data_IF_629125219152
#
_entry.id   IF_629125219152
#
_cell.length_a   1.000
_cell.length_b   1.000
_cell.length_c   1.000
_cell.angle_alpha   90.00
_cell.angle_beta   90.00
_cell.angle_gamma   90.00
#
_symmetry.space_group_name_H-M   'P 1'
#
loop_
_entity.id
_entity.type
_entity.pdbx_description
1 polymer ?
#
# COMPACT_ATOMS: atom_id res chain seq x y z
N UNK A 1 2.01 -7.84 27.76
CA UNK A 1 2.21 -7.28 26.09
C UNK A 1 1.10 -8.56 25.12
N UNK A 2 -0.30 -7.65 24.62
CA UNK A 2 -1.51 -8.46 23.92
C UNK A 2 -0.46 -9.32 22.82
N UNK A 3 -0.65 -10.77 22.47
CA UNK A 3 -0.01 -11.67 21.27
C UNK A 3 1.41 -12.31 21.81
N UNK A 4 2.12 -11.44 23.16
CA UNK A 4 2.97 -12.10 22.99
C UNK A 4 4.51 -11.56 22.45
N UNK A 5 4.24 -10.44 21.19
CA UNK A 5 5.12 -10.13 20.28
C UNK A 5 5.09 -8.52 20.00
N UNK A 6 5.66 -7.80 18.98
CA UNK A 6 5.76 -7.23 18.67
C UNK A 6 5.92 -6.99 17.07
N UNK A 7 5.69 -6.40 16.11
CA UNK A 7 5.52 -6.34 15.06
C UNK A 7 6.40 -5.24 13.97
N UNK A 8 7.46 -5.08 14.07
CA UNK A 8 8.25 -4.08 13.67
C UNK A 8 8.53 -3.86 11.98
N UNK A 9 8.36 -2.79 11.16
CA UNK A 9 8.83 -2.12 10.20
C UNK A 9 9.93 -1.46 9.92
N UNK A 10 11.32 -1.80 9.43
CA UNK A 10 12.06 -1.02 9.85
C UNK A 10 12.80 -1.03 8.35
N UNK A 11 12.67 0.55 8.16
CA UNK A 11 13.34 0.90 6.74
C UNK A 11 14.54 2.22 6.66
N UNK A 12 15.63 1.89 5.59
CA UNK A 12 16.34 2.74 5.44
C UNK A 12 15.55 4.01 4.53
N UNK A 13 14.70 4.17 3.83
CA UNK A 13 14.40 5.31 3.48
C UNK A 13 14.21 6.50 3.23
N UNK A 14 14.05 7.38 3.32
CA UNK A 14 13.74 8.96 2.87
C UNK A 14 13.69 9.56 4.02
N UNK A 15 12.72 8.67 5.41
CA UNK A 15 12.55 9.26 6.39
C UNK A 15 11.50 10.50 6.03
N UNK A 16 10.79 11.23 7.47
CA UNK A 16 9.88 12.14 7.09
C UNK A 16 10.02 12.96 8.16
N UNK A 17 9.81 14.40 7.71
CA UNK A 17 9.94 15.51 8.66
C UNK A 17 8.29 15.52 9.49
N UNK A 18 8.14 16.53 10.29
CA UNK A 18 6.94 16.74 10.69
C UNK A 18 5.89 16.82 10.38
N UNK A 19 5.55 17.61 9.30
CA UNK A 19 4.67 18.06 8.36
C UNK A 19 4.27 16.84 7.73
N UNK A 20 5.15 15.76 7.44
CA UNK A 20 4.77 14.81 6.71
C UNK A 20 4.52 13.73 7.51
N UNK A 21 4.59 13.77 8.67
CA UNK A 21 4.16 13.02 10.29
C UNK A 21 3.11 13.16 10.36
N UNK A 22 2.67 14.83 10.71
CA UNK A 22 1.34 15.65 10.28
C UNK A 22 0.45 14.96 9.53
N UNK A 23 0.76 14.60 8.15
CA UNK A 23 -0.10 14.61 7.17
C UNK A 23 -0.27 12.59 7.23
N UNK A 24 0.37 11.85 7.91
CA UNK A 24 0.32 10.46 7.91
C UNK A 24 -1.52 10.29 9.19
N UNK A 25 -1.67 11.12 9.82
CA UNK A 25 -2.41 11.15 10.68
C UNK A 25 -3.72 11.58 9.55
N UNK A 26 -3.87 12.73 8.78
CA UNK A 26 -4.84 13.08 8.13
C UNK A 26 -5.26 11.90 7.18
N UNK A 27 -6.46 11.77 7.36
CA UNK A 27 -7.21 11.04 6.71
C UNK A 27 -7.00 11.21 5.10
N UNK A 28 -7.23 10.65 3.71
CA UNK A 28 -6.84 10.83 2.60
C UNK A 28 -6.08 11.68 1.49
N UNK A 29 -4.92 12.55 2.76
CA UNK A 29 -3.97 13.07 2.30
C UNK A 29 -2.72 12.18 1.54
N UNK A 30 -2.34 12.61 0.74
CA UNK A 30 -0.74 11.92 -0.12
C UNK A 30 -0.71 12.59 -1.07
N UNK A 31 0.56 13.31 -0.68
CA UNK A 31 1.49 13.52 -1.41
C UNK A 31 1.81 12.98 -3.21
N UNK A 32 1.51 11.63 -2.56
CA UNK A 32 2.10 10.76 -3.70
C UNK A 32 1.00 10.90 -5.29
N UNK A 33 -0.61 11.09 -5.03
CA UNK A 33 -1.17 11.05 -5.59
C UNK A 33 -1.15 12.21 -6.79
N UNK A 34 -0.22 13.42 -6.60
CA UNK A 34 -0.02 14.06 -7.60
C UNK A 34 1.32 14.17 -7.60
N UNK A 35 2.38 13.62 -7.23
CA UNK A 35 3.77 13.28 -7.63
C UNK A 35 3.69 12.96 -8.75
N UNK A 36 4.82 13.43 -9.83
CA UNK A 36 5.55 13.63 -10.80
C UNK A 36 6.51 12.20 -11.15
N UNK A 37 6.69 11.66 -9.71
CA UNK A 37 6.88 10.16 -9.40
C UNK A 37 6.02 9.00 -10.52
N UNK A 38 6.53 8.04 -11.26
CA UNK A 38 5.64 7.13 -11.95
C UNK A 38 5.20 6.15 -10.53
N UNK A 39 4.75 5.28 -10.82
CA UNK A 39 4.57 4.28 -10.50
C UNK A 39 4.43 4.47 -8.58
N UNK A 40 4.26 5.39 -8.06
CA UNK A 40 3.91 5.30 -6.55
C UNK A 40 2.73 4.39 -6.29
N UNK A 41 2.74 3.49 -5.34
CA UNK A 41 1.55 3.00 -4.86
C UNK A 41 0.77 3.41 -4.03
N UNK A 42 1.22 4.28 -3.17
CA UNK A 42 0.42 4.88 -2.03
C UNK A 42 -0.51 5.96 -2.65
N UNK A 43 -1.56 5.68 -2.69
CA UNK A 43 -2.68 6.78 -3.32
C UNK A 43 -3.86 7.30 -2.16
N UNK A 44 -4.68 6.61 -1.84
CA UNK A 44 -5.40 7.12 -0.93
C UNK A 44 -5.14 7.66 0.65
N UNK A 45 -3.61 7.82 0.99
CA UNK A 45 -3.55 8.56 2.47
C UNK A 45 -4.33 7.48 3.34
N UNK A 46 -4.48 6.09 3.28
CA UNK A 46 -4.88 5.55 4.20
C UNK A 46 -4.01 4.23 4.45
N UNK A 47 -3.02 3.35 3.87
CA UNK A 47 -2.77 2.40 4.21
C UNK A 47 -2.13 1.85 5.26
N UNK A 48 -1.30 2.94 6.33
CA UNK A 48 -0.66 2.70 7.32
C UNK A 48 -1.95 2.77 8.43
N UNK A 49 -2.94 3.61 8.28
CA UNK A 49 -4.11 3.71 9.40
C UNK A 49 -4.44 2.35 9.33
N UNK A 50 -4.94 1.76 8.65
CA UNK A 50 -6.04 0.81 7.70
C UNK A 50 -5.33 -0.72 8.40
N UNK A 51 -3.89 -0.30 7.62
CA UNK A 51 -3.20 -2.20 8.20
C UNK A 51 -2.42 -1.83 9.21
N UNK A 52 -2.18 -1.17 10.33
CA UNK A 52 -1.78 -1.18 11.58
C UNK A 52 -2.61 -1.30 12.26
N UNK A 53 -4.10 -0.58 12.10
CA UNK A 53 -5.24 -0.66 12.80
C UNK A 53 -6.22 -2.47 12.57
N UNK A 54 -5.60 -3.25 11.74
CA UNK A 54 -6.37 -4.58 10.87
C UNK A 54 -5.40 -5.74 11.98
N UNK A 55 -4.16 -5.28 12.03
CA UNK A 55 -3.50 -6.05 13.08
C UNK A 55 -3.25 -5.90 14.35
N UNK A 56 -3.12 -4.77 14.75
CA UNK A 56 -2.53 -4.28 15.79
C UNK A 56 -3.79 -4.04 16.81
N UNK A 57 -3.31 -3.47 18.06
CA UNK A 57 -4.47 -2.39 19.00
C UNK A 57 -3.75 -0.69 18.63
N UNK A 58 -2.70 -1.21 18.75
CA UNK A 58 -2.33 0.18 19.46
C UNK A 58 -0.63 0.33 18.29
N UNK A 59 -0.17 1.53 17.80
CA UNK A 59 1.14 1.41 16.99
C UNK A 59 1.96 2.45 17.45
N UNK A 60 3.09 2.70 17.49
CA UNK A 60 4.32 3.75 17.46
C UNK A 60 4.96 3.43 16.21
N UNK A 61 5.17 5.16 15.37
CA UNK A 61 6.16 5.22 14.63
C UNK A 61 7.00 6.21 15.00
N UNK A 62 8.60 5.67 14.67
CA UNK A 62 9.76 6.21 14.50
C UNK A 62 9.77 6.77 13.40
N UNK A 63 10.75 7.95 13.06
CA UNK A 63 11.32 8.17 11.73
C UNK A 63 12.45 9.25 12.11
N UNK A 64 13.34 8.87 11.17
CA UNK A 64 14.50 10.45 11.46
C UNK A 64 14.90 11.38 9.88
N UNK A 65 14.95 12.39 9.98
CA UNK A 65 15.32 12.59 8.93
C UNK A 65 15.82 14.26 8.94
N UNK A 66 16.82 14.43 8.48
CA UNK A 66 17.92 15.75 8.12
C UNK A 66 18.23 16.11 10.01
N UNK A 67 18.68 14.94 10.64
CA UNK A 67 19.35 15.21 12.42
C UNK A 67 18.15 15.19 13.19
N UNK A 68 17.02 15.22 12.47
CA UNK A 68 15.64 15.41 13.56
C UNK A 68 14.97 14.16 13.29
N UNK A 69 14.61 13.34 14.74
CA UNK A 69 13.93 12.29 15.12
C UNK A 69 12.05 12.90 15.34
N UNK A 70 11.25 12.19 14.91
CA UNK A 70 9.58 12.87 14.86
C UNK A 70 8.97 11.25 15.50
N UNK A 71 8.32 10.87 17.02
CA UNK A 71 7.30 10.15 17.04
C UNK A 71 6.57 10.32 16.67
N UNK A 72 5.64 9.51 16.32
CA UNK A 72 4.12 9.39 16.26
C UNK A 72 3.43 8.25 16.76
N UNK A 73 2.66 8.81 18.12
CA UNK A 73 1.73 7.64 18.83
C UNK A 73 0.02 7.28 18.49
N UNK A 74 -0.07 6.45 17.96
CA UNK A 74 -1.62 5.95 17.69
C UNK A 74 -2.03 5.04 19.07
N UNK A 75 -2.93 5.40 19.99
CA UNK A 75 -3.09 4.09 20.78
C UNK A 75 -4.50 4.05 21.06
N UNK A 76 -5.35 2.77 20.88
CA UNK A 76 -6.56 2.91 21.30
C UNK A 76 -6.53 2.25 22.40
N UNK A 77 -5.84 1.97 22.96
CA UNK A 77 -5.77 1.77 24.50
C UNK A 77 -5.81 2.32 24.74
N UNK A 78 -5.12 4.31 25.28
CA UNK A 78 -5.22 5.13 25.82
C UNK A 78 -6.41 5.70 25.55
N UNK A 79 -7.33 5.80 24.51
CA UNK A 79 -8.22 6.41 24.02
C UNK A 79 -9.37 6.07 24.42
N UNK A 80 -9.57 4.46 24.84
CA UNK A 80 -10.38 3.76 25.30
C UNK A 80 -10.31 3.80 27.09
N UNK A 81 -9.11 3.38 27.51
CA UNK A 81 -9.13 3.73 28.80
C UNK A 81 -9.74 5.41 29.74
N UNK A 82 -9.37 5.96 28.72
CA UNK A 82 -9.24 8.04 28.93
C UNK A 82 -10.92 7.79 28.36
N UNK A 83 -11.43 7.21 27.90
CA UNK A 83 -13.10 7.64 27.59
C UNK A 83 -12.82 8.84 26.23
N UNK A 84 -11.82 8.91 25.54
CA UNK A 84 -12.24 10.02 24.61
C UNK A 84 -12.44 9.33 23.23
N UNK A 85 -13.65 9.83 22.60
CA UNK A 85 -14.30 10.07 21.28
C UNK A 85 -13.67 10.74 20.34
N UNK A 86 -12.35 11.58 20.65
CA UNK A 86 -11.71 12.62 19.53
C UNK A 86 -9.77 11.12 19.12
N UNK A 87 -9.48 11.55 18.01
CA UNK A 87 -8.51 11.25 17.78
C UNK A 87 -7.46 11.73 18.31
N UNK A 88 -6.67 11.56 19.42
CA UNK A 88 -6.01 12.14 19.55
C UNK A 88 -3.83 11.22 19.77
N UNK A 89 -3.00 12.03 18.77
CA UNK A 89 -1.74 11.21 18.70
C UNK A 89 -0.78 12.27 18.92
N UNK A 90 -0.14 11.65 20.14
CA UNK A 90 0.99 12.68 20.38
C UNK A 90 2.05 12.17 19.42
N UNK A 91 2.68 13.72 19.09
CA UNK A 91 4.05 13.99 18.19
C UNK A 91 5.13 14.76 18.67
N UNK A 92 5.74 14.07 19.58
CA UNK A 92 7.29 14.98 19.81
C UNK A 92 8.40 14.96 18.78
N UNK A 93 8.99 16.06 18.75
CA UNK A 93 10.06 15.53 17.81
C UNK A 93 11.77 16.27 18.91
N UNK A 94 12.88 15.60 18.10
CA UNK A 94 13.81 15.65 18.72
C UNK A 94 14.91 15.97 18.34
N UNK A 95 15.78 16.45 18.22
CA UNK A 95 17.14 16.73 17.76
C UNK A 95 18.47 15.35 18.09
N UNK A 96 18.21 14.50 17.57
CA UNK A 96 19.13 13.31 17.82
C UNK A 96 20.71 13.71 18.08
N UNK A 97 20.78 14.60 18.20
CA UNK A 97 22.59 14.62 18.48
C UNK A 97 22.58 15.18 19.97
N UNK A 98 21.74 16.55 20.12
CA UNK A 98 20.98 17.02 21.71
C UNK A 98 20.35 16.41 22.46
N UNK A 99 19.49 15.57 21.97
CA UNK A 99 18.50 14.50 22.66
C UNK A 99 17.59 15.13 23.00
N UNK A 100 17.25 16.42 23.21
CA UNK A 100 16.08 17.90 23.47
C UNK A 100 15.40 18.09 22.34
N UNK A 101 14.03 18.11 22.81
CA UNK A 101 13.26 18.73 22.32
C UNK A 101 13.73 19.79 21.25
N UNK A 102 12.54 19.63 19.55
CA UNK A 102 12.95 20.99 18.76
C UNK A 102 12.80 21.64 19.57
N UNK A 103 13.06 23.04 19.42
CA UNK A 103 12.60 24.65 20.11
C UNK A 103 12.72 25.19 18.51
N UNK A 104 11.90 25.17 18.32
CA UNK A 104 11.56 26.09 16.65
C UNK A 104 11.14 27.49 17.31
N UNK A 105 11.45 28.77 17.19
CA UNK A 105 10.85 29.64 17.23
C UNK A 105 10.27 30.50 16.21
N UNK A 106 8.80 30.81 15.98
CA UNK A 106 8.09 30.96 15.13
C UNK A 106 8.61 31.80 13.77
N UNK A 107 9.70 32.67 14.00
CA UNK A 107 10.02 32.65 12.64
C UNK A 107 11.41 31.84 11.70
N UNK A 108 11.62 30.96 12.29
CA UNK A 108 12.63 30.06 11.90
C UNK A 108 11.71 29.16 11.08
N UNK A 109 12.11 29.31 9.77
CA UNK A 109 11.55 28.48 7.86
C UNK A 109 13.08 28.10 7.97
N UNK A 110 12.91 26.83 8.66
CA UNK A 110 14.09 25.71 8.20
C UNK A 110 13.31 25.22 6.85
N UNK A 111 14.11 26.00 5.68
CA UNK A 111 13.53 25.42 4.23
C UNK A 111 12.30 25.73 3.77
N UNK A 112 11.94 26.66 4.46
CA UNK A 112 10.71 27.46 4.12
C UNK A 112 8.74 26.07 4.62
N UNK A 113 9.50 25.40 5.87
CA UNK A 113 7.81 24.86 6.10
C UNK A 113 7.74 25.43 7.45
N UNK A 114 6.70 25.00 7.67
CA UNK A 114 5.95 25.59 8.83
C UNK A 114 6.23 24.42 9.84
N UNK A 115 7.09 24.72 10.81
CA UNK A 115 8.20 23.77 11.30
C UNK A 115 7.45 23.71 13.10
N UNK A 116 6.59 23.04 13.36
CA UNK A 116 6.40 22.57 14.89
C UNK A 116 6.57 23.96 15.94
N UNK A 117 5.46 24.32 16.00
CA UNK A 117 5.32 25.65 17.67
C UNK A 117 5.82 24.60 18.80
N UNK A 118 6.89 24.50 19.00
CA UNK A 118 7.07 24.19 20.65
C UNK A 118 6.30 24.81 21.45
N UNK A 119 5.90 23.56 21.92
CA UNK A 119 5.02 24.24 23.68
C UNK A 119 5.74 22.97 24.29
N UNK A 120 6.63 23.47 25.49
CA UNK A 120 6.64 22.91 26.37
C UNK A 120 5.64 21.69 27.56
N UNK A 121 4.38 22.57 27.81
CA UNK A 121 3.29 21.64 28.00
C UNK A 121 2.79 20.78 27.07
N UNK A 122 2.61 21.22 26.30
CA UNK A 122 2.19 19.80 25.01
C UNK A 122 3.45 18.90 25.05
N UNK A 123 4.49 19.13 24.96
CA UNK A 123 5.24 18.23 24.88
C UNK A 123 5.96 17.26 26.09
N UNK A 124 5.53 18.04 26.93
CA UNK A 124 5.48 16.95 28.35
C UNK A 124 4.39 15.89 28.27
N UNK A 125 3.44 16.50 28.26
CA UNK A 125 2.10 15.56 27.82
C UNK A 125 2.28 14.45 27.09
N UNK A 126 2.76 14.68 26.08
CA UNK A 126 3.01 13.69 24.95
C UNK A 126 4.09 12.75 25.46
N UNK A 127 4.97 13.45 25.96
CA UNK A 127 5.99 12.16 26.32
C UNK A 127 5.40 11.63 27.52
N UNK A 128 4.78 12.01 28.42
CA UNK A 128 3.83 11.08 29.48
C UNK A 128 3.08 10.26 29.01
N UNK A 129 2.41 10.70 27.93
CA UNK A 129 1.18 9.36 27.35
C UNK A 129 2.15 8.07 26.45
N UNK A 130 3.09 8.53 26.01
CA UNK A 130 4.08 7.97 25.34
C UNK A 130 4.76 6.88 26.40
N UNK A 131 5.17 7.51 27.32
CA UNK A 131 5.37 6.60 28.76
C UNK A 131 4.91 5.61 29.57
N UNK A 132 4.06 6.04 29.66
CA UNK A 132 1.99 5.52 29.88
C UNK A 132 1.91 4.25 29.10
N UNK A 133 1.53 4.55 28.04
CA UNK A 133 1.00 3.51 27.17
C UNK A 133 1.92 2.71 26.06
N UNK A 134 3.01 3.26 25.65
CA UNK A 134 3.74 2.58 24.82
C UNK A 134 4.46 1.20 25.31
N UNK A 135 5.07 0.28 24.70
CA UNK A 135 6.19 -0.24 25.20
C UNK A 135 7.82 0.53 25.98
N UNK A 136 7.70 1.37 25.61
CA UNK A 136 9.03 1.93 25.49
C UNK A 136 8.47 3.16 26.83
N UNK A 137 9.18 3.00 28.15
CA UNK A 137 8.72 3.21 29.57
C UNK A 137 9.65 4.56 30.02
N UNK A 138 11.06 4.50 29.50
CA UNK A 138 12.23 5.58 29.89
C UNK A 138 12.32 6.49 28.00
N UNK A 139 13.21 7.54 28.50
CA UNK A 139 13.69 8.46 27.39
C UNK A 139 14.92 7.61 26.51
N UNK A 140 15.62 7.12 27.49
CA UNK A 140 16.45 5.81 27.00
C UNK A 140 15.96 4.81 25.77
N UNK A 141 14.92 4.28 26.10
CA UNK A 141 14.35 3.11 25.58
C UNK A 141 13.52 3.90 24.44
N UNK A 142 13.20 5.02 24.17
CA UNK A 142 12.90 5.64 22.90
C UNK A 142 13.55 5.82 22.40
N UNK A 143 14.88 6.11 22.35
CA UNK A 143 16.09 6.75 21.28
C UNK A 143 17.03 5.60 21.23
N UNK A 144 17.04 4.64 22.29
CA UNK A 144 17.15 3.12 21.52
C UNK A 144 16.30 2.91 20.20
N UNK A 145 15.05 3.34 20.01
CA UNK A 145 14.08 3.17 18.44
C UNK A 145 14.75 3.78 17.57
N UNK A 146 15.31 4.90 17.81
CA UNK A 146 15.95 6.08 16.61
C UNK A 146 16.78 5.22 16.57
N UNK A 147 18.28 4.40 17.45
CA UNK A 147 19.46 3.95 17.05
C UNK A 147 18.91 3.02 15.90
N UNK A 148 18.20 1.96 16.14
CA UNK A 148 17.91 0.93 15.18
C UNK A 148 17.53 1.53 13.97
N UNK A 149 17.68 2.76 13.36
CA UNK A 149 17.48 3.51 11.71
C UNK A 149 19.14 3.84 11.95
N UNK A 150 20.04 2.98 11.56
CA UNK A 150 21.35 3.04 11.36
C UNK A 150 21.55 4.56 10.42
N UNK A 151 21.00 4.58 9.20
CA UNK A 151 20.66 5.32 8.24
C UNK A 151 20.80 7.08 9.00
N UNK A 152 20.94 7.68 7.79
CA UNK A 152 21.05 8.87 8.23
C UNK A 152 19.55 9.20 7.91
N UNK A 153 18.80 8.45 7.72
CA UNK A 153 17.15 8.74 7.58
C UNK A 153 16.94 7.54 7.01
N UNK A 154 15.22 7.14 7.91
CA UNK A 154 14.74 6.10 7.72
C UNK A 154 13.32 6.15 8.43
N UNK A 155 12.77 5.06 8.65
CA UNK A 155 11.54 4.70 9.41
C UNK A 155 11.49 3.28 9.85
N UNK A 156 11.20 3.70 11.58
CA UNK A 156 10.26 2.40 11.80
C UNK A 156 9.17 2.35 12.59
N UNK A 157 8.53 1.30 12.37
CA UNK A 157 7.04 1.15 12.53
C UNK A 157 6.82 0.14 12.98
N UNK A 158 5.98 0.27 14.99
CA UNK A 158 6.17 -0.87 16.19
C UNK A 158 5.18 -1.05 16.46
N UNK A 159 4.18 -2.47 15.86
CA UNK A 159 2.83 -2.37 15.93
C UNK A 159 2.96 -3.65 17.23
N UNK A 160 1.71 -3.09 18.44
CA UNK A 160 1.92 -4.08 19.10
C UNK A 160 0.61 -3.87 19.70
N UNK A 161 0.04 -5.21 21.09
CA UNK A 161 -1.20 -5.53 21.55
C UNK A 161 -2.13 -6.48 19.92
N UNK A 162 -1.39 -7.52 19.27
CA UNK A 162 -2.03 -7.81 18.75
C UNK A 162 -3.06 -8.26 18.29
N UNK A 163 -4.01 -8.38 17.56
CA UNK A 163 -5.26 -9.18 17.26
C UNK A 163 -4.95 -10.81 17.51
N UNK A 164 -6.03 -11.00 18.39
CA UNK A 164 -6.27 -12.33 18.53
C UNK A 164 -7.26 -13.04 17.89
N UNK A 165 -6.96 -14.52 17.88
CA UNK A 165 -8.53 -15.10 17.00
C UNK A 165 -9.04 -15.72 18.66
N UNK A 166 -10.33 -16.54 18.08
CA UNK A 166 -11.29 -16.58 19.04
C UNK A 166 -10.99 -17.67 20.46
N UNK A 167 -9.45 -18.23 19.95
CA UNK A 167 -8.83 -19.04 20.77
C UNK A 167 -7.38 -18.36 21.54
N UNK A 168 -7.81 -17.09 21.22
CA UNK A 168 -7.07 -16.15 22.17
C UNK A 168 -5.12 -16.37 21.74
N UNK A 169 -5.04 -16.47 20.84
CA UNK A 169 -3.78 -17.02 20.22
C UNK A 169 -3.67 -15.65 19.14
N UNK A 170 -2.29 -15.21 18.68
CA UNK A 170 -2.08 -13.93 18.13
C UNK A 170 -2.29 -15.01 16.36
N UNK A 171 -3.14 -13.77 15.30
CA UNK A 171 -3.41 -14.55 14.10
C UNK A 171 -1.93 -14.72 13.35
N UNK A 172 -0.78 -14.55 13.93
CA UNK A 172 0.31 -14.59 12.86
C UNK A 172 1.19 -15.45 13.98
N UNK A 173 1.50 -16.72 13.06
CA UNK A 173 2.36 -17.95 13.79
C UNK A 173 4.00 -17.30 13.30
N UNK A 174 4.98 -17.24 14.28
CA UNK A 174 6.07 -16.99 14.38
C UNK A 174 7.03 -17.89 14.58
N UNK A 175 6.25 -19.05 15.48
CA UNK A 175 7.22 -20.10 16.12
C UNK A 175 7.41 -21.54 15.29
N UNK A 176 6.19 -21.55 14.38
CA UNK A 176 6.74 -23.03 13.31
C UNK A 176 7.83 -22.80 12.28
N UNK A 177 7.94 -21.71 11.83
CA UNK A 177 9.54 -20.87 11.38
C UNK A 177 9.97 -20.09 11.99
N UNK A 178 10.87 -19.99 12.20
CA UNK A 178 11.89 -18.97 13.09
C UNK A 178 11.83 -18.04 11.67
N UNK A 179 11.92 -18.32 10.46
CA UNK A 179 12.76 -17.19 9.80
C UNK A 179 11.23 -16.92 8.37
N UNK A 180 10.54 -16.98 9.25
CA UNK A 180 8.91 -16.43 8.32
C UNK A 180 7.90 -16.21 9.28
N UNK A 181 6.44 -15.37 8.41
CA UNK A 181 5.58 -15.03 9.36
C UNK A 181 4.20 -15.87 8.60
N UNK A 182 3.58 -16.64 9.12
CA UNK A 182 2.55 -17.82 8.49
C UNK A 182 1.46 -17.07 9.10
N UNK A 183 0.30 -17.31 8.49
CA UNK A 183 -0.94 -17.41 9.21
C UNK A 183 -1.53 -18.74 9.72
N UNK A 184 -1.78 -18.98 11.23
CA UNK A 184 -2.41 -19.89 11.89
C UNK A 184 -3.12 -20.59 10.63
N UNK A 185 -2.70 -22.14 10.87
CA UNK A 185 -3.63 -22.91 9.92
C UNK A 185 -4.73 -23.40 10.60
N UNK A 186 -5.67 -23.07 11.43
CA UNK A 186 -6.93 -23.06 12.18
C UNK A 186 -7.34 -22.10 11.76
N UNK A 187 -6.88 -20.57 11.39
CA UNK A 187 -7.39 -19.59 10.64
C UNK A 187 -8.08 -19.82 9.16
N UNK A 188 -7.85 -20.65 8.08
CA UNK A 188 -7.85 -20.75 7.10
C UNK A 188 -9.17 -21.27 6.50
N UNK A 189 -10.03 -21.07 7.27
CA UNK A 189 -11.47 -21.04 6.71
C UNK A 189 -12.12 -20.13 6.09
N UNK A 190 -11.48 -18.83 6.69
CA UNK A 190 -11.85 -17.49 5.86
C UNK A 190 -11.50 -16.72 4.54
N UNK A 191 -10.16 -18.21 4.13
CA UNK A 191 -9.09 -17.26 2.88
C UNK A 191 -9.50 -18.09 1.52
N UNK A 192 -11.11 -18.73 1.37
CA UNK A 192 -11.69 -18.91 0.48
C UNK A 192 -13.21 -18.96 0.27
N UNK A 193 -13.85 -18.30 1.42
CA UNK A 193 -15.60 -17.83 1.12
C UNK A 193 -15.74 -16.81 0.50
N UNK A 194 -15.95 -16.50 -0.80
CA UNK A 194 -16.33 -15.73 -1.21
C UNK A 194 -17.95 -16.24 -2.40
N UNK A 195 -17.30 -17.82 -3.16
CA UNK A 195 -17.38 -18.32 -4.23
C UNK A 195 -17.49 -19.79 -4.26
N UNK A 196 -17.15 -20.78 -3.12
CA UNK A 196 -17.92 -21.92 -3.29
C UNK A 196 -18.54 -22.72 -1.99
N UNK A 197 -20.30 -22.21 -2.24
CA UNK A 197 -21.22 -22.73 -0.92
C UNK A 197 -21.44 -24.44 -1.97
N UNK A 198 -20.09 -25.01 -1.51
CA UNK A 198 -20.36 -26.78 -1.57
C UNK A 198 -20.38 -27.15 -0.31
N UNK A 199 -21.03 -27.15 0.38
CA UNK A 199 -21.83 -28.12 1.85
C UNK A 199 -21.26 -29.53 1.78
N UNK A 200 -20.68 -30.25 0.86
CA UNK A 200 -20.29 -31.40 0.65
C UNK A 200 -19.14 -31.91 0.64
N UNK A 201 -18.01 -31.78 1.47
CA UNK A 201 -16.64 -31.96 1.84
C UNK A 201 -16.15 -32.28 2.94
N UNK A 202 -17.03 -33.26 3.29
CA UNK A 202 -16.57 -33.76 4.84
C UNK A 202 -15.48 -35.14 4.41
N UNK A 203 -14.54 -34.40 3.81
CA UNK A 203 -13.45 -35.68 3.50
C UNK A 203 -12.39 -34.95 3.42
N UNK A 204 -11.45 -35.69 4.50
CA UNK A 204 -9.96 -35.65 4.42
C UNK A 204 -9.46 -34.22 4.09
N UNK A 205 -8.93 -33.69 5.36
CA UNK A 205 -8.74 -32.13 5.53
C UNK A 205 -6.83 -32.67 4.99
N UNK A 206 -6.50 -32.93 5.15
CA UNK A 206 -5.30 -33.51 4.45
C UNK A 206 -4.59 -33.61 3.30
N UNK A 207 -5.66 -33.87 2.20
CA UNK A 207 -5.53 -33.60 1.03
C UNK A 207 -5.79 -32.30 0.54
N UNK A 208 -6.86 -31.25 0.97
CA UNK A 208 -7.09 -29.81 0.64
C UNK A 208 -6.13 -29.21 1.25
N UNK A 209 -5.38 -29.11 1.23
CA UNK A 209 -4.12 -28.51 2.47
C UNK A 209 -2.60 -28.32 1.32
N UNK A 210 -2.93 -29.34 0.66
CA UNK A 210 -1.90 -29.33 -0.88
C UNK A 210 -2.41 -28.36 -2.21
N UNK A 211 -3.49 -28.03 -1.80
CA UNK A 211 -4.23 -26.92 -2.87
C UNK A 211 -4.13 -25.57 -2.79
N UNK A 212 -3.66 -25.18 -1.60
CA UNK A 212 -4.00 -23.73 -1.48
C UNK A 212 -1.91 -23.32 -1.89
N UNK A 213 -1.88 -22.24 -2.75
CA UNK A 213 -0.74 -21.40 -2.91
C UNK A 213 -0.20 -20.93 -1.98
N UNK A 214 1.41 -21.47 -1.68
CA UNK A 214 2.38 -21.06 -0.76
C UNK A 214 1.86 -19.63 -0.39
N UNK A 215 1.81 -18.82 -1.15
CA UNK A 215 1.57 -17.21 -0.85
C UNK A 215 0.05 -17.18 -0.34
N UNK A 216 -0.46 -17.70 0.14
CA UNK A 216 -1.40 -17.42 1.28
C UNK A 216 -1.50 -17.93 2.26
N UNK A 217 -0.16 -18.54 2.70
CA UNK A 217 0.03 -19.21 4.36
C UNK A 217 1.50 -18.21 4.83
N UNK A 218 2.19 -18.19 3.58
CA UNK A 218 3.76 -17.20 4.03
C UNK A 218 3.80 -16.18 3.37
N UNK A 219 4.23 -14.63 4.62
CA UNK A 219 4.54 -13.70 4.04
C UNK A 219 5.71 -13.93 3.25
N UNK A 220 6.89 -14.80 3.79
CA UNK A 220 7.68 -14.56 3.13
C UNK A 220 7.52 -15.02 1.29
N UNK A 221 6.79 -16.32 0.88
CA UNK A 221 6.20 -16.66 0.16
C UNK A 221 5.13 -15.62 -0.33
N UNK A 222 4.66 -15.27 -0.09
CA UNK A 222 3.65 -13.56 -0.77
C UNK A 222 4.26 -12.38 -1.03
N UNK A 223 5.27 -11.90 0.03
CA UNK A 223 6.42 -10.76 -0.74
C UNK A 223 7.50 -10.76 -1.49
N UNK A 224 7.70 -12.20 -1.76
CA UNK A 224 8.98 -12.83 -2.53
C UNK A 224 7.93 -12.55 -3.95
N UNK A 225 6.90 -12.01 -4.60
CA UNK A 225 6.12 -11.81 -5.47
C UNK A 225 5.23 -10.39 -5.55
N UNK A 226 5.40 -9.79 -4.09
CA UNK A 226 4.70 -8.73 -4.27
C UNK A 226 4.97 -7.34 -5.43
N UNK A 227 5.66 -7.89 -5.77
CA UNK A 227 6.48 -6.65 -6.82
C UNK A 227 6.53 -6.90 -8.40
N UNK A 228 6.17 -6.39 -9.07
CA UNK A 228 6.41 -6.64 -10.42
C UNK A 228 7.87 -6.63 -10.96
N UNK A 229 8.26 -5.53 -10.62
CA UNK A 229 9.96 -5.20 -10.52
C UNK A 229 10.57 -5.59 -9.26
N UNK A 230 10.67 -6.64 -8.39
CA UNK A 230 11.17 -6.06 -6.96
C UNK A 230 13.01 -5.38 -7.16
N UNK A 231 13.06 -4.65 -6.72
CA UNK A 231 13.98 -3.29 -6.47
C UNK A 231 14.56 -3.31 -4.99
N UNK A 232 13.51 -3.46 -3.89
CA UNK A 232 13.83 -2.93 -2.47
C UNK A 232 14.05 -4.44 -1.74
N UNK A 233 15.13 -4.72 -1.09
CA UNK A 233 15.73 -5.19 -0.79
C UNK A 233 14.33 -5.71 1.05
N UNK A 234 14.31 -6.83 0.96
CA UNK A 234 13.45 -7.60 1.76
C UNK A 234 13.81 -8.47 3.25
N UNK A 235 13.88 -8.18 4.08
CA UNK A 235 14.65 -9.28 5.42
C UNK A 235 13.27 -9.33 6.42
N UNK A 236 13.24 -10.95 6.61
CA UNK A 236 11.97 -11.48 7.78
C UNK A 236 12.57 -12.20 8.76
N UNK A 237 12.55 -11.53 10.17
CA UNK A 237 13.19 -12.37 11.01
C UNK A 237 14.80 -12.58 10.79
N UNK A 238 15.66 -11.87 10.65
CA UNK A 238 16.83 -11.52 10.38
C UNK A 238 17.11 -12.57 8.85
N UNK A 239 16.55 -13.18 7.91
CA UNK A 239 16.49 -13.52 6.95
C UNK A 239 16.13 -13.46 5.42
N UNK A 240 17.34 -12.72 4.63
CA UNK A 240 16.77 -12.25 3.16
C UNK A 240 15.79 -13.10 2.42
N UNK A 241 14.60 -12.20 2.09
CA UNK A 241 13.52 -12.36 1.14
C UNK A 241 14.47 -12.76 -0.13
N UNK A 242 13.70 -13.73 -1.08
CA UNK A 242 14.86 -13.98 -2.18
C UNK A 242 13.30 -13.35 -3.44
N UNK A 243 13.42 -12.67 -3.59
CA UNK A 243 12.33 -11.71 -5.03
C UNK A 243 12.38 -12.58 -6.04
N UNK A 244 11.58 -12.28 -6.48
CA UNK A 244 10.93 -13.08 -7.82
C UNK A 244 10.40 -11.98 -8.78
N UNK A 245 11.16 -11.80 -9.77
CA UNK A 245 10.26 -11.94 -11.49
C UNK A 245 9.70 -12.53 -11.93
N UNK A 246 8.75 -12.75 -11.67
CA UNK A 246 7.90 -13.90 -11.72
C UNK A 246 8.16 -14.28 -13.42
N UNK A 247 7.83 -13.37 -14.07
CA UNK A 247 8.06 -14.14 -15.65
C UNK A 247 9.75 -14.36 -15.87
N UNK A 248 10.54 -14.83 -15.12
CA UNK A 248 11.66 -15.02 -15.11
C UNK A 248 11.58 -16.51 -14.69
N UNK A 249 10.75 -17.29 -13.75
CA UNK A 249 10.10 -18.18 -13.35
C UNK A 249 9.61 -19.47 -14.20
N UNK A 250 9.38 -18.71 -15.15
CA UNK A 250 8.19 -20.21 -16.25
C UNK A 250 9.15 -19.91 -17.23
N UNK A 251 9.31 -21.40 -17.89
CA UNK A 251 8.76 -21.89 -18.91
C UNK A 251 8.55 -21.21 -20.28
N UNK A 252 9.53 -21.66 -21.17
CA UNK A 252 9.17 -20.27 -22.66
C UNK A 252 8.25 -18.94 -22.31
N UNK A 253 8.80 -18.18 -21.42
CA UNK A 253 7.56 -16.94 -21.41
C UNK A 253 7.63 -16.15 -22.80
N UNK A 254 6.13 -15.91 -23.28
CA UNK A 254 5.92 -14.76 -23.96
C UNK A 254 5.23 -13.60 -23.51
N UNK A 255 5.88 -12.93 -24.60
CA UNK A 255 4.44 -11.63 -24.68
C UNK A 255 4.05 -10.76 -25.84
N UNK A 256 2.64 -10.29 -25.46
CA UNK A 256 1.57 -10.40 -26.46
C UNK A 256 0.62 -8.70 -25.48
N UNK A 257 0.99 -7.80 -26.92
CA UNK A 257 0.48 -6.45 -26.89
C UNK A 257 -0.81 -6.68 -27.07
N UNK A 258 -1.80 -6.10 -26.26
CA UNK A 258 -2.74 -5.63 -26.00
C UNK A 258 -3.35 -4.40 -26.50
N UNK A 259 -3.88 -4.20 -27.20
CA UNK A 259 -4.52 -2.58 -27.59
C UNK A 259 -5.93 -2.67 -27.28
N UNK A 260 -6.39 -2.18 -26.30
CA UNK A 260 -7.74 -1.34 -26.10
C UNK A 260 -8.32 -0.25 -26.11
N UNK A 261 -8.90 0.20 -27.60
CA UNK A 261 -10.05 1.45 -28.09
C UNK A 261 -10.76 1.73 -26.57
N UNK A 262 -11.20 0.80 -25.45
CA UNK A 262 -12.35 1.12 -24.49
C UNK A 262 -11.43 1.97 -23.65
N UNK A 263 -10.27 1.45 -22.89
CA UNK A 263 -9.76 1.95 -21.87
C UNK A 263 -9.08 3.21 -22.57
N UNK A 264 -8.24 3.66 -23.96
CA UNK A 264 -8.13 4.76 -24.60
C UNK A 264 -9.08 5.58 -24.26
N UNK A 265 -10.25 5.74 -24.83
CA UNK A 265 -11.76 6.61 -24.46
C UNK A 265 -11.93 6.81 -23.02
N UNK A 266 -11.85 5.89 -22.41
CA UNK A 266 -12.31 6.37 -20.76
C UNK A 266 -11.22 7.09 -20.35
N UNK A 267 -9.99 6.89 -20.30
CA UNK A 267 -8.53 7.37 -20.09
C UNK A 267 -8.87 8.83 -20.47
N UNK A 268 -9.33 9.30 -21.39
CA UNK A 268 -9.75 10.40 -22.62
C UNK A 268 -10.93 11.59 -22.22
N UNK A 269 -11.56 10.49 -21.26
CA UNK A 269 -13.27 10.90 -21.02
C UNK A 269 -12.49 11.62 -19.55
N UNK A 270 -11.90 10.64 -18.94
CA UNK A 270 -11.66 11.30 -17.04
C UNK A 270 -10.34 12.26 -17.29
N UNK A 271 -9.62 12.56 -18.15
CA UNK A 271 -8.25 13.49 -18.14
C UNK A 271 -9.59 14.77 -18.57
N UNK A 272 -10.45 14.32 -19.49
CA UNK A 272 -11.50 15.89 -19.79
C UNK A 272 -11.74 16.25 -18.81
N UNK A 273 -12.67 15.30 -17.44
CA UNK A 273 -13.32 15.75 -16.48
C UNK A 273 -12.59 16.13 -15.53
N UNK A 274 -11.31 15.75 -15.58
CA UNK A 274 -10.32 16.46 -14.51
C UNK A 274 -10.22 17.49 -14.68
N UNK A 275 -9.81 18.19 -15.91
CA UNK A 275 -9.61 19.32 -16.43
C UNK A 275 -10.85 20.44 -16.16
N UNK A 276 -12.09 19.74 -16.58
CA UNK A 276 -13.26 20.77 -16.22
C UNK A 276 -13.29 21.04 -14.85
N UNK A 277 -12.84 20.32 -14.12
CA UNK A 277 -12.80 20.25 -12.63
C UNK A 277 -12.09 21.57 -11.70
N UNK A 278 -10.67 21.32 -12.73
CA UNK A 278 -9.62 22.19 -12.61
C UNK A 278 -9.78 23.58 -13.16
N UNK A 279 -10.58 23.84 -13.82
CA UNK A 279 -10.92 25.70 -14.48
C UNK A 279 -12.51 26.18 -13.62
N UNK A 280 -13.14 24.79 -12.62
CA UNK A 280 -14.09 25.38 -12.11
C UNK A 280 -13.35 25.61 -10.51
N UNK A 281 -12.07 25.22 -10.38
CA UNK A 281 -11.27 25.32 -9.61
C UNK A 281 -10.72 26.88 -9.59
N UNK A 282 -10.09 26.80 -10.68
CA UNK A 282 -9.55 28.14 -10.71
C UNK A 282 -10.45 29.54 -11.18
N UNK A 283 -11.80 29.20 -11.02
CA UNK A 283 -12.87 30.58 -11.04
C UNK A 283 -12.85 30.62 -9.84
N UNK A 284 -12.92 29.89 -9.00
CA UNK A 284 -12.92 29.49 -7.44
C UNK A 284 -12.05 30.60 -6.81
N UNK A 285 -10.59 29.85 -7.35
CA UNK A 285 -9.64 30.92 -6.76
C UNK A 285 -9.72 32.36 -7.10
N UNK A 286 -10.00 32.75 -8.53
CA UNK A 286 -10.26 33.92 -8.94
C UNK A 286 -11.15 34.71 -8.28
N UNK A 287 -12.86 34.09 -7.76
CA UNK A 287 -13.81 34.51 -6.65
C UNK A 287 -12.85 35.09 -5.20
N UNK A 288 -12.44 34.61 -4.94
CA UNK A 288 -11.45 34.26 -3.31
C UNK A 288 -10.54 35.49 -3.45
N UNK A 289 -9.71 35.25 -4.62
CA UNK A 289 -8.73 36.48 -4.33
C UNK A 289 -8.71 37.82 -4.96
N UNK A 290 -10.25 37.99 -5.30
CA UNK A 290 -10.79 38.77 -5.93
C UNK A 290 -11.95 39.29 -4.34
N UNK A 291 -12.12 39.02 -3.35
CA UNK A 291 -12.51 38.77 -2.44
C UNK A 291 -11.54 39.71 -1.48
N UNK A 292 -10.20 38.95 -0.96
CA UNK A 292 -9.30 39.26 -0.41
C UNK A 292 -8.37 41.02 -0.87
N UNK A 293 -8.84 40.95 -2.46
CA UNK A 293 -8.01 42.37 -2.56
C UNK A 293 -8.90 43.67 -1.83
N UNK A 294 -10.02 43.34 -2.18
CA UNK A 294 -11.24 44.19 -2.13
C UNK A 294 -11.34 44.21 -0.38
N UNK A 295 -11.06 43.54 0.48
CA UNK A 295 -11.07 43.59 1.76
C UNK A 295 -10.09 44.41 2.06
N UNK A 296 -8.81 44.24 1.97
CA UNK A 296 -7.50 45.03 1.89
C UNK A 296 -7.73 45.69 1.72
N UNK A 297 -8.30 46.42 0.11
CA UNK A 297 -8.64 47.57 -0.05
C UNK A 297 -9.81 48.74 0.67
N UNK A 298 -10.57 48.00 1.20
CA UNK A 298 -12.02 48.77 1.75
C UNK A 298 -10.89 48.74 3.24
N UNK A 299 -10.25 48.38 3.82
CA UNK A 299 -9.67 48.11 5.14
C UNK A 299 -8.79 49.52 5.57
N UNK A 300 -9.12 50.32 6.05
CA UNK A 300 -8.36 51.50 6.21
C UNK A 300 -8.58 51.81 7.77
N UNK A 301 -9.56 51.54 8.38
CA UNK A 301 -9.95 51.46 10.24
C UNK A 301 -10.07 50.16 10.47
N UNK A 302 -9.75 49.48 10.81
CA UNK A 302 -10.01 47.43 11.25
C UNK A 302 -10.46 47.20 12.47
N UNK A 303 -11.39 46.95 12.32
CA UNK A 303 -12.56 46.22 13.62
C UNK A 303 -11.29 44.38 13.85
N UNK A 304 -11.73 43.81 15.03
CA UNK A 304 -10.79 42.73 15.13
C UNK A 304 -11.36 41.55 14.38
N UNK A 305 -12.59 42.00 14.27
CA UNK A 305 -13.32 40.77 13.59
C UNK A 305 -13.22 40.76 11.55
N UNK A 306 -12.72 41.87 11.01
CA UNK A 306 -12.06 42.62 9.73
C UNK A 306 -11.27 41.69 9.42
N UNK A 307 -9.84 41.93 10.48
CA UNK A 307 -8.80 41.00 10.65
C UNK A 307 -9.13 39.51 10.34
N UNK A 308 -9.48 38.90 11.27
CA UNK A 308 -10.38 37.53 11.66
C UNK A 308 -11.24 36.74 10.25
N UNK A 309 -11.95 38.00 9.69
CA UNK A 309 -12.51 37.58 8.38
C UNK A 309 -11.75 37.52 7.35
N UNK A 310 -10.82 38.49 6.92
CA UNK A 310 -9.44 38.68 5.90
C UNK A 310 -8.39 37.09 5.94
N UNK A 311 -7.95 36.70 7.45
CA UNK A 311 -6.90 35.96 7.50
C UNK A 311 -7.95 34.60 6.96
N UNK A 312 -9.02 34.33 6.93
CA UNK A 312 -10.23 33.27 7.14
C UNK A 312 -10.07 33.00 5.50
N UNK A 313 -10.18 34.05 4.76
CA UNK A 313 -10.32 34.18 3.21
C UNK A 313 -8.94 33.97 2.68
N UNK A 314 -7.78 34.43 3.43
CA UNK A 314 -6.75 34.03 2.91
C UNK A 314 -6.15 33.00 2.93
N UNK A 315 -6.39 32.02 4.10
CA UNK A 315 -5.87 30.94 4.16
C UNK A 315 -6.91 30.00 3.04
N UNK A 316 -8.22 30.61 2.94
CA UNK A 316 -8.94 29.60 1.70
C UNK A 316 -8.22 30.06 0.38
N UNK A 317 -7.85 30.74 0.30
CA UNK A 317 -6.97 31.22 -1.23
C UNK A 317 -5.81 30.50 -1.15
N UNK A 318 -5.02 30.03 -0.08
CA UNK A 318 -3.83 29.31 -0.07
C UNK A 318 -4.48 27.26 -0.79
N UNK A 319 -4.86 27.25 0.44
CA UNK A 319 -5.84 25.71 0.56
C UNK A 319 -6.25 25.53 -1.30
N UNK A 320 -6.87 26.57 -1.85
CA UNK A 320 -7.67 26.18 -3.23
C UNK A 320 -6.67 26.25 -3.67
N UNK A 321 -5.64 27.42 -4.13
CA UNK A 321 -4.22 27.40 -4.86
C UNK A 321 -3.38 26.21 -4.49
N UNK A 322 -3.16 25.56 -3.62
CA UNK A 322 -2.56 24.39 -3.27
C UNK A 322 -3.37 22.97 -3.57
N UNK A 323 -4.84 22.89 -3.85
CA UNK A 323 -5.10 21.51 -3.76
C UNK A 323 -5.54 21.76 -6.13
N UNK A 324 -5.41 23.45 -6.58
CA UNK A 324 -5.42 23.36 -8.01
C UNK A 324 -3.97 23.25 -8.49
N UNK A 325 -3.08 23.14 -7.73
CA UNK A 325 -1.93 22.73 -8.33
C UNK A 325 -1.55 21.48 -8.21
N UNK A 326 -1.89 20.76 -7.15
CA UNK A 326 -2.01 19.10 -6.74
C UNK A 326 -3.16 18.78 -8.01
N UNK A 327 -4.07 19.27 -8.87
CA UNK A 327 -4.86 18.77 -9.35
C UNK A 327 -4.20 18.62 -10.75
N UNK A 328 -3.72 20.13 -11.19
CA UNK A 328 -2.76 20.50 -12.16
C UNK A 328 -1.44 18.93 -12.21
N UNK A 329 -0.79 19.12 -10.98
CA UNK A 329 0.12 17.85 -11.20
C UNK A 329 -0.15 16.84 -11.66
N UNK A 330 -0.75 16.23 -10.94
CA UNK A 330 -1.91 14.73 -11.34
C UNK A 330 -2.84 14.83 -12.81
N UNK A 331 -3.11 16.27 -13.61
CA UNK A 331 -3.29 15.86 -14.98
C UNK A 331 -2.84 15.73 -15.75
N UNK A 332 -0.98 16.62 -15.12
CA UNK A 332 -0.16 15.91 -16.02
C UNK A 332 0.59 14.81 -16.26
N UNK A 333 0.28 14.19 -14.85
CA UNK A 333 0.75 13.12 -14.61
C UNK A 333 0.04 11.90 -15.97
N UNK A 334 -1.20 11.86 -15.57
CA UNK A 334 -2.28 11.39 -15.96
C UNK A 334 -2.47 11.04 -17.72
N UNK A 335 -2.04 12.63 -18.23
CA UNK A 335 -1.26 13.12 -20.02
C UNK A 335 -0.25 12.02 -20.15
N UNK A 336 1.10 12.22 -19.06
CA UNK A 336 2.30 11.57 -19.38
C UNK A 336 1.76 9.87 -19.58
N UNK A 337 0.93 9.37 -18.46
CA UNK A 337 1.02 7.82 -18.53
C UNK A 337 0.20 7.46 -19.68
N UNK A 338 -0.78 8.51 -20.05
CA UNK A 338 -1.51 7.96 -21.25
C UNK A 338 -0.80 7.92 -22.46
N UNK A 339 0.24 8.94 -22.62
CA UNK A 339 0.86 8.89 -23.96
C UNK A 339 2.18 8.20 -23.93
N UNK A 340 2.56 7.22 -23.01
CA UNK A 340 3.31 6.42 -22.68
C UNK A 340 2.32 4.65 -22.72
N UNK A 341 1.58 4.98 -21.90
CA UNK A 341 1.02 3.71 -22.35
C UNK A 341 -0.38 3.54 -23.32
N UNK A 342 -0.06 2.99 -24.34
CA UNK A 342 -0.73 2.97 -25.63
C UNK A 342 -1.34 1.44 -25.85
N UNK A 343 -0.78 0.32 -24.76
CA UNK A 343 -0.49 -1.24 -24.90
C UNK A 343 -0.11 -1.47 -23.54
N UNK A 344 -1.15 -2.55 -23.28
CA UNK A 344 -0.97 -3.55 -22.12
C UNK A 344 0.31 -4.38 -22.81
N UNK A 345 0.95 -4.91 -21.96
CA UNK A 345 2.29 -6.46 -22.26
C UNK A 345 1.24 -7.29 -21.43
N UNK A 346 0.63 -8.44 -22.12
CA UNK A 346 0.27 -9.63 -21.36
C UNK A 346 1.90 -10.61 -21.41
N UNK A 347 1.86 -11.42 -20.50
CA UNK A 347 2.91 -12.26 -20.54
C UNK A 347 2.48 -13.33 -19.86
N UNK A 348 2.69 -14.82 -20.48
CA UNK A 348 2.48 -15.81 -20.58
C UNK A 348 3.77 -16.86 -20.31
N UNK A 349 3.66 -17.89 -19.60
CA UNK A 349 4.71 -18.84 -19.71
C UNK A 349 3.98 -19.71 -18.60
N UNK A 350 5.20 -21.31 -19.34
CA UNK A 350 4.70 -21.92 -18.48
C UNK A 350 5.13 -22.33 -16.75
N UNK A 351 4.28 -22.70 -15.71
CA UNK A 351 5.08 -22.94 -14.68
C UNK A 351 5.41 -25.08 -13.99
N UNK A 352 6.20 -25.38 -15.06
CA UNK A 352 7.02 -26.26 -14.82
C UNK A 352 7.31 -27.10 -13.49
N UNK A 353 7.38 -26.15 -12.52
CA UNK A 353 8.14 -27.08 -11.12
C UNK A 353 6.62 -27.12 -10.27
N UNK A 354 5.35 -26.13 -10.79
CA UNK A 354 4.21 -26.74 -9.54
C UNK A 354 3.55 -26.55 -10.85
N UNK A 355 2.54 -27.36 -11.66
CA UNK A 355 1.57 -27.52 -12.79
C UNK A 355 0.14 -27.00 -11.62
N UNK A 356 -0.05 -26.72 -10.31
CA UNK A 356 -1.60 -26.69 -9.63
C UNK A 356 -1.00 -24.86 -9.66
N UNK A 357 -0.01 -24.60 -9.32
CA UNK A 357 0.13 -22.94 -9.60
C UNK A 357 0.02 -22.58 -10.76
N UNK A 358 -1.10 -22.54 -11.16
CA UNK A 358 -1.38 -21.56 -12.53
C UNK A 358 -2.73 -20.72 -12.34
N UNK A 359 -2.59 -19.69 -13.51
CA UNK A 359 -3.50 -18.66 -13.34
C UNK A 359 -2.81 -17.46 -13.77
N UNK A 360 -3.73 -16.19 -13.41
CA UNK A 360 -3.16 -15.00 -13.71
C UNK A 360 -2.96 -13.81 -12.45
N UNK A 361 -1.74 -13.26 -12.60
CA UNK A 361 -1.45 -12.39 -11.34
C UNK A 361 -1.61 -11.30 -11.67
N UNK A 362 -1.97 -10.16 -11.46
CA UNK A 362 -2.56 -9.40 -11.81
C UNK A 362 -1.79 -8.07 -11.05
N UNK A 363 -1.08 -7.11 -11.29
CA UNK A 363 -0.25 -6.43 -10.91
C UNK A 363 -0.91 -4.78 -10.92
N UNK A 364 -1.00 -3.77 -10.37
CA UNK A 364 -1.47 -2.18 -10.60
C UNK A 364 -0.30 -1.38 -10.06
N UNK A 365 0.42 -0.96 -10.81
CA UNK A 365 1.47 0.08 -10.49
C UNK A 365 2.76 -0.44 -9.87
N UNK A 366 3.22 -2.33 -10.65
CA UNK A 366 4.31 -2.79 -9.89
C UNK A 366 3.54 -3.35 -8.97
N UNK A 367 2.53 -3.28 -8.05
CA UNK A 367 2.49 -4.44 -6.47
C UNK A 367 0.96 -5.12 -7.31
N UNK A 368 1.12 -6.29 -6.67
CA UNK A 368 0.53 -7.37 -6.67
C UNK A 368 -1.10 -6.93 -6.61
N UNK A 369 -2.34 -7.02 -7.02
CA UNK A 369 -3.33 -6.83 -6.04
C UNK A 369 -4.32 -8.68 -6.34
N UNK A 370 -4.30 -8.91 -7.23
CA UNK A 370 -5.19 -10.56 -7.48
C UNK A 370 -3.97 -11.63 -7.94
N UNK A 371 -3.73 -12.60 -7.61
CA UNK A 371 -3.19 -14.03 -7.81
C UNK A 371 -3.55 -15.14 -7.76
N UNK A 372 -3.29 -16.07 -8.74
CA UNK A 372 -4.05 -16.78 -9.00
C UNK A 372 -5.30 -17.18 -10.08
N UNK A 373 -5.63 -15.86 -10.64
CA UNK A 373 -6.84 -15.63 -10.80
C UNK A 373 -7.22 -16.49 -12.47
N UNK A 374 -8.43 -17.30 -12.23
CA UNK A 374 -8.94 -18.21 -13.33
C UNK A 374 -9.12 -17.79 -14.63
N UNK A 375 -8.84 -17.29 -15.82
CA UNK A 375 -9.28 -16.90 -16.86
C UNK A 375 -9.49 -18.15 -17.86
N UNK A 376 -9.99 -18.15 -18.96
CA UNK A 376 -10.84 -19.07 -19.61
C UNK A 376 -12.59 -19.78 -19.10
N UNK A 377 -13.18 -20.38 -19.74
CA UNK A 377 -14.11 -20.81 -19.66
C UNK A 377 -13.80 -22.32 -18.69
N UNK A 378 -14.29 -22.64 -17.43
CA UNK A 378 -14.56 -23.88 -17.19
C UNK A 378 -15.05 -24.85 -17.29
N UNK A 379 -16.04 -25.04 -18.88
CA UNK A 379 -16.06 -25.63 -19.30
C UNK A 379 -15.89 -26.43 -20.47
N UNK A 380 -15.08 -27.50 -20.40
CA UNK A 380 -15.01 -29.17 -20.58
C UNK A 380 -13.92 -29.68 -20.41
N UNK A 381 -14.13 -30.21 -19.72
CA UNK A 381 -13.33 -32.05 -20.16
C UNK A 381 -11.73 -31.72 -20.00
N UNK A 382 -11.29 -30.89 -20.39
CA UNK A 382 -9.66 -31.05 -21.08
C UNK A 382 -9.07 -29.57 -20.91
N UNK A 383 -7.42 -30.36 -20.10
CA UNK A 383 -6.80 -29.67 -19.80
C UNK A 383 -5.81 -28.66 -20.37
N UNK A 384 -6.92 -27.61 -20.61
CA UNK A 384 -5.93 -26.65 -21.73
C UNK A 384 -5.56 -25.72 -20.88
N UNK A 385 -4.22 -25.09 -20.86
CA UNK A 385 -3.66 -24.10 -20.56
C UNK A 385 -3.51 -24.44 -18.70
N UNK A 386 -3.14 -25.71 -18.32
CA UNK A 386 -3.31 -26.20 -17.41
C UNK A 386 -1.23 -25.83 -16.73
N UNK A 387 -1.29 -24.86 -15.86
CA UNK A 387 0.25 -25.08 -15.48
C UNK A 387 0.75 -23.46 -16.37
N UNK A 388 -0.37 -22.96 -16.69
CA UNK A 388 0.24 -21.76 -17.49
C UNK A 388 -0.26 -20.44 -17.22
N UNK A 389 1.02 -19.74 -16.06
CA UNK A 389 0.87 -18.24 -15.49
C UNK A 389 0.75 -17.08 -16.74
N UNK A 390 -0.15 -16.69 -16.49
CA UNK A 390 -0.33 -14.96 -16.81
C UNK A 390 -0.29 -14.00 -16.03
N UNK A 391 0.73 -13.05 -16.51
CA UNK A 391 1.54 -11.93 -15.73
C UNK A 391 0.98 -10.38 -16.74
N UNK A 392 0.69 -9.39 -15.64
CA UNK A 392 -0.27 -8.08 -15.88
C UNK A 392 0.51 -7.26 -15.04
N UNK A 393 0.79 -6.43 -15.63
CA UNK A 393 0.86 -4.81 -14.67
C UNK A 393 0.07 -3.59 -15.75
N UNK A 394 -0.87 -3.02 -14.80
CA UNK A 394 -2.10 -2.42 -15.07
C UNK A 394 -1.84 -0.66 -14.21
N UNK A 395 -1.58 0.40 -15.47
CA UNK A 395 -1.21 1.72 -15.04
C UNK A 395 -2.42 2.27 -14.33
N UNK A 396 -2.31 3.03 -13.55
CA UNK A 396 -2.93 3.94 -12.37
C UNK A 396 -4.87 4.37 -13.98
N UNK A 397 -4.06 5.00 -14.79
CA UNK A 397 -4.40 5.37 -15.85
C UNK A 397 -5.70 4.87 -16.14
N UNK A 398 -6.13 3.14 -16.60
CA UNK A 398 -6.64 1.75 -16.80
C UNK A 398 -7.60 1.49 -15.86
N UNK A 399 -7.05 0.86 -14.70
CA UNK A 399 -7.70 0.81 -13.52
C UNK A 399 -7.10 1.51 -12.79
N UNK A 400 -8.23 1.52 -11.27
CA UNK A 400 -7.91 1.95 -10.33
C UNK A 400 -8.34 0.59 -9.14
N UNK A 401 -7.88 0.77 -8.11
CA UNK A 401 -7.71 -0.62 -7.20
C UNK A 401 -9.40 -0.15 -6.07
N UNK A 402 -9.66 -0.81 -5.17
CA UNK A 402 -10.18 -0.66 -4.38
C UNK A 402 -9.32 -0.32 -2.78
N UNK A 403 -10.15 -0.15 -1.60
CA UNK A 403 -9.60 0.64 -0.66
C UNK A 403 -8.40 -0.18 0.08
N UNK A 404 -8.73 -1.85 -0.05
CA UNK A 404 -7.98 -2.40 0.69
C UNK A 404 -6.51 -2.98 -0.39
N UNK A 405 -6.34 -2.35 -1.52
CA UNK A 405 -6.04 -2.64 -2.75
C UNK A 405 -6.39 -4.62 -2.92
N UNK A 406 -6.74 -5.09 -2.73
CA UNK A 406 -6.76 -6.44 -3.35
C UNK A 406 -8.32 -6.98 -4.20
N UNK A 407 -8.29 -5.60 -5.11
CA UNK A 407 -9.45 -5.96 -5.75
C UNK A 407 -9.19 -4.40 -7.02
N UNK A 408 -10.17 -4.41 -7.79
CA UNK A 408 -10.59 -2.86 -9.01
C UNK A 408 -11.68 -2.65 -8.47
N UNK A 409 -11.67 -1.12 -8.54
CA UNK A 409 -13.12 -0.92 -8.21
C UNK A 409 -13.96 -0.52 -9.16
N UNK A 410 -13.67 -1.03 -10.63
CA UNK A 410 -14.01 -1.09 -11.71
C UNK A 410 -13.93 -2.75 -11.91
N UNK A 411 -15.05 -3.10 -11.29
CA UNK A 411 -14.88 -4.77 -11.68
C UNK A 411 -15.76 -5.32 -13.36
N UNK A 412 -16.52 -4.68 -13.99
CA UNK A 412 -16.69 -4.97 -15.57
C UNK A 412 -15.78 -4.47 -16.41
N UNK A 413 -15.07 -3.25 -16.02
CA UNK A 413 -13.79 -3.61 -16.62
C UNK A 413 -12.39 -4.49 -16.47
N UNK A 414 -12.30 -4.92 -14.99
CA UNK A 414 -11.50 -6.13 -14.74
C UNK A 414 -11.75 -7.14 -15.19
N UNK A 415 -13.22 -7.75 -15.16
CA UNK A 415 -13.46 -9.16 -16.15
C UNK A 415 -13.13 -8.65 -17.80
N UNK A 416 -13.98 -7.86 -18.59
CA UNK A 416 -13.29 -7.31 -19.85
C UNK A 416 -12.13 -8.00 -19.69
N UNK A 417 -11.01 -7.32 -18.91
CA UNK A 417 -9.40 -7.52 -19.30
C UNK A 417 -9.35 -9.02 -18.78
N UNK A 418 -9.53 -9.59 -18.06
CA UNK A 418 -9.23 -11.24 -17.71
C UNK A 418 -10.09 -12.13 -19.25
N UNK A 419 -11.14 -11.59 -19.56
CA UNK A 419 -11.76 -12.16 -20.84
C UNK A 419 -10.80 -12.29 -21.77
N UNK A 420 -9.97 -10.80 -22.23
CA UNK A 420 -8.85 -10.72 -22.87
C UNK A 420 -8.16 -11.78 -22.85
N UNK A 421 -7.35 -11.81 -21.32
CA UNK A 421 -6.16 -12.31 -20.82
C UNK A 421 -6.18 -13.98 -21.49
N UNK A 422 -7.53 -14.53 -21.09
CA UNK A 422 -8.20 -16.26 -21.15
C UNK A 422 -7.96 -15.99 -22.96
N UNK A 423 -8.22 -15.42 -23.91
CA UNK A 423 -8.01 -15.53 -25.21
C UNK A 423 -6.77 -15.56 -25.18
N UNK A 424 -6.32 -14.66 -25.18
CA UNK A 424 -4.12 -14.80 -25.60
C UNK A 424 -3.65 -16.04 -24.66
N UNK A 425 -4.44 -16.33 -23.89
CA UNK A 425 -3.75 -17.73 -23.02
C UNK A 425 -3.88 -18.66 -23.57
N UNK A 426 -5.16 -18.54 -24.85
CA UNK A 426 -5.12 -19.72 -25.72
C UNK A 426 -4.26 -19.73 -27.02
N UNK A 427 -4.34 -18.21 -27.53
CA UNK A 427 -3.09 -18.30 -28.08
C UNK A 427 -1.89 -18.79 -27.99
N UNK A 428 -1.40 -18.50 -26.48
CA UNK A 428 -0.11 -18.98 -25.93
C UNK A 428 0.60 -20.05 -26.22
N UNK A 429 -0.83 -21.43 -25.38
CA UNK A 429 -0.65 -22.53 -25.41
C UNK A 429 -0.98 -22.71 -27.08
N UNK A 430 -1.27 -22.30 -28.11
CA UNK A 430 -1.33 -23.09 -29.93
C UNK A 430 0.33 -22.42 -30.04
N UNK A 431 0.81 -21.47 -29.93
CA UNK A 431 1.91 -21.04 -29.72
C UNK A 431 2.99 -22.04 -29.28
N UNK A 432 2.97 -22.14 -28.48
CA UNK A 432 3.88 -23.58 -27.81
C UNK A 432 4.15 -24.97 -28.21
N UNK A 433 3.04 -25.29 -28.98
CA UNK A 433 2.52 -26.60 -29.86
C UNK A 433 2.56 -27.23 -28.68
N UNK A 434 2.58 -27.35 -27.35
CA UNK A 434 2.32 -28.34 -26.79
C UNK A 434 1.27 -28.67 -26.70
N UNK A 435 0.00 -28.42 -27.19
CA UNK A 435 -1.29 -28.90 -27.43
C UNK A 435 -1.14 -30.61 -28.39
N UNK A 436 0.15 -30.74 -29.00
CA UNK A 436 -0.07 -31.71 -29.60
C UNK A 436 0.65 -33.10 -28.61
N UNK A 437 1.18 -32.77 -27.56
CA UNK A 437 2.19 -33.61 -27.28
C UNK A 437 1.83 -33.42 -25.17
N UNK A 438 1.20 -32.69 -25.12
CA UNK A 438 0.76 -32.53 -23.34
C UNK A 438 0.99 -33.45 -22.72
N UNK A 439 0.34 -34.61 -22.79
CA UNK A 439 1.18 -35.80 -21.89
C UNK A 439 2.35 -36.01 -21.37
N UNK A 440 3.15 -36.19 -22.98
CA UNK A 440 4.63 -36.14 -22.62
C UNK A 440 5.59 -35.58 -22.16
N UNK A 441 5.33 -34.26 -22.89
CA UNK A 441 5.66 -33.02 -22.01
C UNK A 441 5.73 -32.96 -20.32
N UNK A 442 4.64 -33.25 -20.09
CA UNK A 442 3.96 -33.10 -18.72
C UNK A 442 4.95 -34.29 -17.71
N UNK A 443 4.80 -35.55 -18.53
CA UNK A 443 6.03 -36.97 -17.88
C UNK A 443 7.54 -36.59 -17.80
N UNK A 444 7.85 -35.53 -18.70
CA UNK A 444 8.98 -35.61 -18.92
C UNK A 444 9.26 -34.02 -17.86
N UNK A 445 8.32 -33.20 -18.15
CA UNK A 445 8.85 -32.06 -16.86
C UNK A 445 8.07 -31.80 -15.99
N UNK A 446 7.04 -32.17 -15.43
CA UNK A 446 6.40 -32.43 -14.40
C UNK A 446 6.55 -33.37 -13.26
N UNK A 447 7.20 -34.63 -13.50
CA UNK A 447 7.12 -35.71 -12.89
C UNK A 447 8.30 -35.45 -11.05
N UNK A 448 8.79 -34.05 -11.26
CA UNK A 448 9.32 -33.88 -9.97
C UNK A 448 8.09 -33.28 -8.87
N UNK A 449 7.55 -33.84 -8.27
CA UNK A 449 7.12 -33.71 -7.27
C UNK A 449 6.24 -34.86 -5.94
N UNK A 450 6.07 -36.30 -7.27
CA UNK A 450 5.02 -37.20 -6.13
C UNK A 450 6.34 -38.24 -5.58
N UNK A 451 7.88 -37.81 -5.53
CA UNK A 451 8.72 -38.68 -5.12
C UNK A 451 9.77 -38.21 -4.07
N UNK A 452 9.12 -37.87 -3.05
CA UNK A 452 9.73 -38.12 -1.81
C UNK A 452 8.46 -38.43 -0.64
N UNK A 453 8.90 -39.76 -0.22
CA UNK A 453 8.11 -40.01 1.19
C UNK A 453 8.44 -39.63 2.15
#
# INVERSE_FOLDING_TARGET
LRGGFYLAFLDDGCGMHYDDVFNVIVFGKSAKLHSLVPNQIGQYGNGLKSGAMRISKDFILFTKKDNIGTCLFISRTFHHEQHISQIICPMPCFDLTTQQPVQNTDDDRINGTLTYTYDSSKHELEMQLIMKYSPFKTMNDLFKQFDLIKSSSGTLIVLYNLKLSDIGEPELDIKTDPYDILIDSRNRRNLLTDDDDSENSRGDYTSFCFSIPVEYRSLRAYVSILYYEPRMRITIQGRRVITKKLSYTLYKPRKYQFKSTRFKTRSEQEIKKCEKELLSLEERIREVDSQVHHLQHTSVTTSADERMRLRKLQISATELKDLANRLCNGLVKKRMEMNTTKTLTFIFGLNIQNRSTDGVFVYHCGRLIKMYEKVGQPNKKILYCRGVVGIIDIPSVVLETTHNKQSFADEKEYHFLLKNMGEYMRQYWTDTGIEHYVQEFWETYGKMICLIV
#
